data_IF_834960417611
#
_entry.id   IF_834960417611
#
_cell.length_a   1.000
_cell.length_b   1.000
_cell.length_c   1.000
_cell.angle_alpha   90.00
_cell.angle_beta   90.00
_cell.angle_gamma   90.00
#
_symmetry.space_group_name_H-M   'P 1'
#
loop_
_entity.id
_entity.type
_entity.pdbx_description
1 polymer ?
#
# COMPACT_ATOMS: atom_id res chain seq x y z
N UNK A 1 -14.75 2.18 -8.52
CA UNK A 1 -13.39 1.98 -8.75
C UNK A 1 -12.53 3.14 -8.12
N UNK A 2 -11.94 3.26 -7.68
CA UNK A 2 -10.79 4.56 -6.43
C UNK A 2 -9.71 3.90 -6.21
N UNK A 3 -8.39 5.03 -6.30
CA UNK A 3 -7.39 4.47 -5.65
C UNK A 3 -7.80 5.44 -4.29
N UNK A 4 -7.15 4.87 -3.02
CA UNK A 4 -7.08 5.25 -1.54
C UNK A 4 -5.69 5.64 -1.21
N UNK A 5 -4.83 5.51 -0.98
CA UNK A 5 -3.47 5.32 -1.05
C UNK A 5 -2.31 5.01 -1.93
N UNK A 6 -0.99 5.28 -2.33
CA UNK A 6 0.34 5.48 -3.17
C UNK A 6 1.23 5.55 -2.35
N UNK A 7 2.17 4.72 -1.88
CA UNK A 7 3.31 4.87 -1.33
C UNK A 7 4.06 3.64 -1.77
N UNK A 8 5.31 4.71 -1.05
CA UNK A 8 6.64 4.49 -1.79
C UNK A 8 7.61 4.24 -0.09
N UNK A 9 8.21 3.00 -0.13
CA UNK A 9 8.74 2.04 1.01
C UNK A 9 10.03 1.74 1.13
N UNK A 10 10.79 1.94 1.73
CA UNK A 10 12.28 1.13 1.76
C UNK A 10 12.14 0.10 2.71
N UNK A 11 12.24 -1.34 2.14
CA UNK A 11 12.57 -2.32 2.50
C UNK A 11 13.87 -2.93 3.51
N UNK A 12 13.49 -2.27 4.56
CA UNK A 12 15.06 -2.91 5.63
C UNK A 12 14.91 -4.26 6.19
N UNK A 13 15.93 -4.29 6.79
CA UNK A 13 15.98 -6.12 7.09
C UNK A 13 14.68 -6.95 7.53
N UNK A 14 14.44 -5.67 8.73
CA UNK A 14 13.15 -5.84 9.77
C UNK A 14 12.24 -5.23 9.79
N UNK A 15 12.26 -4.03 9.60
CA UNK A 15 11.18 -3.29 9.28
C UNK A 15 11.37 -2.33 7.74
N UNK A 16 10.41 -2.09 7.73
CA UNK A 16 10.21 -0.67 6.46
C UNK A 16 10.23 0.42 7.00
N UNK A 17 10.82 1.28 6.02
CA UNK A 17 10.59 2.74 5.71
C UNK A 17 9.90 3.70 5.13
N UNK A 18 8.68 4.09 5.76
CA UNK A 18 8.02 4.76 4.65
C UNK A 18 8.89 6.12 4.27
N UNK A 19 9.04 6.36 2.49
CA UNK A 19 9.75 7.16 1.89
C UNK A 19 8.53 8.27 2.12
N UNK A 20 7.88 8.40 1.46
CA UNK A 20 6.59 9.12 0.99
C UNK A 20 5.35 8.65 0.70
N UNK A 21 4.10 9.30 0.78
CA UNK A 21 2.88 8.61 0.48
C UNK A 21 1.72 9.59 0.26
N UNK A 22 0.90 9.26 -0.28
CA UNK A 22 -0.39 10.33 -1.02
C UNK A 22 -1.60 9.43 -0.57
N UNK A 23 -3.03 10.14 -0.86
CA UNK A 23 -3.73 9.38 0.14
C UNK A 23 -5.53 10.64 -0.46
N UNK A 24 -6.35 9.90 -1.22
CA UNK A 24 -7.48 10.30 -1.27
C UNK A 24 -8.77 9.36 -0.56
N UNK A 25 -8.49 10.20 0.46
CA UNK A 25 -9.54 9.72 1.42
C UNK A 25 -11.06 10.24 1.69
N UNK A 26 -11.42 11.36 0.34
CA UNK A 26 -12.44 12.07 0.42
C UNK A 26 -14.14 10.98 0.62
N UNK A 27 -13.85 9.66 -0.21
CA UNK A 27 -14.95 8.93 0.14
C UNK A 27 -15.40 8.84 1.62
N UNK A 28 -14.38 8.92 2.56
CA UNK A 28 -14.49 8.69 3.90
C UNK A 28 -15.26 9.86 4.64
N UNK A 29 -16.06 9.27 5.57
CA UNK A 29 -16.58 10.56 6.77
C UNK A 29 -15.20 11.19 7.22
N UNK A 30 -14.97 12.98 7.23
CA UNK A 30 -14.05 13.41 7.60
C UNK A 30 -13.65 13.25 9.19
N UNK A 31 -14.83 12.65 10.17
CA UNK A 31 -13.68 12.00 11.87
C UNK A 31 -13.23 11.03 11.55
N UNK A 32 -13.21 9.98 10.21
CA UNK A 32 -12.24 8.65 10.25
C UNK A 32 -11.41 8.53 9.71
N UNK A 33 -10.94 9.63 8.29
CA UNK A 33 -10.06 9.87 7.54
C UNK A 33 -8.33 10.13 8.32
N UNK A 34 -8.43 10.51 9.00
CA UNK A 34 -7.06 10.22 10.23
C UNK A 34 -6.90 8.41 10.59
N UNK A 35 -7.47 8.16 11.10
CA UNK A 35 -7.50 6.59 11.58
C UNK A 35 -6.89 5.72 10.34
N UNK A 36 -8.20 6.04 9.43
CA UNK A 36 -8.00 5.47 7.51
C UNK A 36 -6.52 5.23 7.27
N UNK A 37 -5.92 6.71 7.52
CA UNK A 37 -4.51 7.14 6.60
C UNK A 37 -3.55 6.32 6.95
N UNK A 38 -3.47 6.12 8.76
CA UNK A 38 -3.09 5.37 9.93
C UNK A 38 -2.62 3.97 9.55
N UNK A 39 -4.05 3.36 9.30
CA UNK A 39 -4.15 1.86 8.74
C UNK A 39 -3.65 2.05 7.40
N UNK A 40 -3.95 2.75 6.44
CA UNK A 40 -3.10 2.51 4.83
C UNK A 40 -1.89 2.47 5.19
N UNK A 41 -0.99 3.65 5.86
CA UNK A 41 0.27 3.57 6.13
C UNK A 41 1.03 2.06 6.86
N UNK A 42 0.10 1.88 8.03
CA UNK A 42 0.31 0.39 8.64
C UNK A 42 0.71 -0.41 7.64
N UNK A 43 -0.61 -0.92 6.65
CA UNK A 43 -0.90 -2.51 5.66
C UNK A 43 0.15 -1.74 4.86
N UNK A 44 0.52 -0.78 4.27
CA UNK A 44 1.34 -0.68 3.51
C UNK A 44 3.12 -1.18 3.69
N UNK A 45 3.28 -0.96 4.77
CA UNK A 45 4.32 -0.58 6.11
C UNK A 45 4.46 -2.48 5.69
N UNK A 46 3.41 -3.35 6.75
CA UNK A 46 3.11 -4.71 7.16
C UNK A 46 3.50 -5.70 5.69
N UNK A 47 2.74 -5.20 4.20
CA UNK A 47 2.53 -5.92 2.99
C UNK A 47 3.89 -5.53 2.59
N UNK A 48 5.05 -4.39 2.46
CA UNK A 48 6.08 -4.76 2.17
C UNK A 48 6.81 -5.38 3.04
N UNK A 49 6.97 -5.35 4.47
CA UNK A 49 8.03 -6.43 5.37
C UNK A 49 7.56 -7.95 4.85
N UNK A 50 6.59 -8.37 4.59
CA UNK A 50 6.30 -9.54 4.01
C UNK A 50 6.28 -10.07 2.59
N UNK A 51 6.18 -9.02 1.80
CA UNK A 51 6.65 -9.32 0.47
C UNK A 51 8.15 -9.42 -0.06
N UNK A 52 8.72 -10.29 -0.55
CA UNK A 52 10.37 -11.02 -0.96
C UNK A 52 10.64 -10.06 -2.10
N UNK A 53 11.87 -9.65 -2.25
CA UNK A 53 12.34 -8.91 -3.13
C UNK A 53 11.95 -9.20 -4.55
N UNK A 54 12.21 -8.65 -5.39
CA UNK A 54 11.74 -8.51 -6.71
C UNK A 54 10.60 -9.39 -7.36
N UNK A 55 9.68 -9.20 -6.29
CA UNK A 55 8.41 -10.03 -5.81
C UNK A 55 7.11 -8.83 -6.45
N UNK A 56 6.12 -8.72 -7.30
CA UNK A 56 4.96 -8.41 -7.18
C UNK A 56 3.49 -9.44 -6.76
N UNK A 57 2.83 -8.60 -5.94
CA UNK A 57 2.05 -9.61 -4.99
C UNK A 57 0.07 -8.54 -4.99
N UNK A 58 -0.91 -9.33 -4.47
CA UNK A 58 -2.06 -8.21 -4.71
C UNK A 58 -2.68 -8.86 -2.89
N UNK A 59 -2.76 -8.53 -2.32
CA UNK A 59 -3.38 -8.48 -0.71
C UNK A 59 -4.93 -7.97 -0.85
N UNK A 60 -5.98 -9.17 -1.10
CA UNK A 60 -7.03 -8.50 -0.78
C UNK A 60 -7.95 -8.56 0.86
N UNK A 61 -8.38 -7.83 1.07
CA UNK A 61 -9.01 -7.31 2.53
C UNK A 61 -10.14 -6.68 2.24
N UNK A 62 -11.20 -7.42 2.43
CA UNK A 62 -12.89 -6.88 2.00
C UNK A 62 -12.93 -6.74 0.58
N UNK A 63 -13.35 -5.62 0.44
CA UNK A 63 -13.98 -5.14 -0.87
C UNK A 63 -12.27 -4.05 -1.54
N UNK A 64 -11.18 -4.28 -0.54
CA UNK A 64 -9.69 -3.48 -0.87
C UNK A 64 -9.23 -4.41 -1.36
N UNK A 65 -8.21 -4.14 -2.41
CA UNK A 65 -7.32 -4.77 -2.83
C UNK A 65 -6.14 -3.50 -3.19
N UNK A 66 -4.40 -4.47 -2.33
CA UNK A 66 -3.72 -3.83 -2.18
C UNK A 66 -2.44 -4.16 -3.02
N UNK A 67 -1.85 -3.78 -3.98
CA UNK A 67 -0.77 -4.36 -5.06
C UNK A 67 0.24 -3.56 -4.12
N UNK A 68 1.02 -4.08 -4.60
CA UNK A 68 2.68 -4.50 -3.72
C UNK A 68 3.82 -4.98 -5.33
N UNK A 69 4.77 -3.94 -5.12
CA UNK A 69 5.65 -4.26 -6.12
C UNK A 69 7.35 -4.06 -5.12
N UNK A 70 7.95 -5.02 -4.74
CA UNK A 70 9.03 -4.53 -4.54
C UNK A 70 10.12 -5.16 -5.20
N UNK A 71 11.50 -4.00 -5.39
CA UNK A 71 12.10 -4.09 -6.82
C UNK A 71 13.76 -5.14 -6.02
N UNK A 72 14.57 -5.02 -6.63
CA UNK A 72 15.50 -5.93 -6.43
C UNK A 72 16.47 -5.39 -5.12
N UNK A 73 16.29 -4.01 -5.51
CA UNK A 73 17.54 -2.90 -4.76
C UNK A 73 16.73 -2.43 -3.47
N UNK A 74 15.46 -3.15 -2.94
CA UNK A 74 14.86 -3.18 -1.73
C UNK A 74 13.72 -1.77 -1.97
N UNK A 75 13.81 -1.17 -3.03
CA UNK A 75 12.49 -0.12 -3.10
C UNK A 75 10.98 -0.73 -3.71
N UNK A 76 9.97 -0.26 -2.72
CA UNK A 76 8.85 -1.55 -2.54
C UNK A 76 7.92 0.45 -2.66
N UNK A 77 6.49 -0.18 -3.24
CA UNK A 77 6.00 0.80 -3.76
C UNK A 77 4.67 -0.11 -3.62
N UNK A 78 3.11 0.52 -2.74
CA UNK A 78 2.11 -0.39 -2.63
C UNK A 78 0.99 1.40 -3.22
N UNK A 79 0.10 0.51 -3.79
CA UNK A 79 -1.21 1.18 -3.96
C UNK A 79 -2.45 0.35 -3.14
N UNK A 80 -3.21 0.93 -2.77
CA UNK A 80 -4.76 0.56 -1.85
C UNK A 80 -5.62 1.38 -3.05
N UNK A 81 -6.41 0.32 -3.28
CA UNK A 81 -7.70 0.29 -4.26
C UNK A 81 -8.98 -0.63 -4.06
N UNK A 82 -9.87 0.19 -4.92
CA UNK A 82 -11.14 -0.99 -4.87
C UNK A 82 -10.94 -2.19 -5.66
N UNK A 83 -11.52 -3.18 -5.62
CA UNK A 83 -11.59 -4.75 -6.13
C UNK A 83 -11.89 -4.55 -7.33
N UNK A 84 -12.89 -3.38 -7.80
CA UNK A 84 -13.15 -3.37 -9.28
C UNK A 84 -12.12 -2.33 -9.79
N UNK A 85 -10.94 -1.97 -9.12
CA UNK A 85 -9.94 -1.17 -9.79
C UNK A 85 -8.80 -1.80 -10.53
N UNK A 86 -8.51 -1.71 -12.24
CA UNK A 86 -8.19 -2.61 -12.95
C UNK A 86 -6.41 -3.07 -11.79
N UNK A 87 -6.64 -4.27 -11.63
CA UNK A 87 -5.03 -4.69 -11.89
C UNK A 87 -3.66 -4.20 -12.23
N UNK A 88 -3.94 -4.15 -13.35
CA UNK A 88 -2.89 -4.29 -14.46
C UNK A 88 -2.43 -2.17 -14.31
N UNK A 89 -3.66 -1.72 -14.54
CA UNK A 89 -3.35 -0.44 -14.15
C UNK A 89 -2.52 0.31 -13.07
N UNK A 90 -2.82 -0.79 -11.90
CA UNK A 90 -2.17 -0.63 -10.28
C UNK A 90 -0.74 -0.85 -10.61
N UNK A 91 -0.13 -2.54 -11.40
CA UNK A 91 0.93 -2.27 -11.38
C UNK A 91 1.87 -1.87 -12.37
N UNK A 92 1.80 -0.98 -13.36
CA UNK A 92 2.14 -0.06 -14.42
C UNK A 92 2.15 1.57 -13.61
N UNK A 93 1.39 2.13 -12.44
CA UNK A 93 1.56 3.11 -12.06
C UNK A 93 2.53 2.83 -10.81
N UNK A 94 2.45 1.53 -10.40
CA UNK A 94 3.80 1.02 -9.68
C UNK A 94 5.20 1.09 -10.11
N UNK A 95 5.72 0.60 -11.28
CA UNK A 95 6.61 0.51 -12.16
C UNK A 95 6.90 1.93 -12.21
N UNK A 96 6.09 2.82 -12.67
CA UNK A 96 6.20 4.22 -13.47
C UNK A 96 6.73 5.07 -12.20
N UNK A 97 6.06 5.04 -10.80
CA UNK A 97 6.35 5.59 -10.08
C UNK A 97 7.79 5.78 -9.13
N UNK A 98 7.91 4.29 -8.65
CA UNK A 98 9.43 3.58 -8.47
C UNK A 98 10.57 4.21 -9.59
N UNK A 99 10.34 4.03 -10.38
CA UNK A 99 11.25 4.86 -11.74
C UNK A 99 11.92 6.13 -11.74
N UNK A 100 10.31 7.09 -11.55
CA UNK A 100 10.43 8.43 -11.45
C UNK A 100 11.12 9.03 -10.21
N UNK A 101 10.91 7.91 -8.98
CA UNK A 101 11.58 8.28 -7.39
C UNK A 101 13.10 7.83 -7.51
N UNK A 102 13.11 6.81 -7.90
CA UNK A 102 14.50 6.47 -7.84
C UNK A 102 15.80 7.67 -8.85
N UNK A 103 15.19 7.96 -9.85
CA UNK A 103 15.82 9.16 -10.59
C UNK A 103 15.93 10.46 -10.10
N UNK A 104 15.40 10.87 -8.69
CA UNK A 104 15.13 11.56 -8.22
C UNK A 104 15.48 12.31 -6.49
N UNK A 105 15.65 10.69 -6.23
CA UNK A 105 15.72 10.76 -4.99
C UNK A 105 17.13 9.82 -4.78
N UNK A 106 18.16 9.69 -4.19
CA UNK A 106 19.30 8.87 -3.99
C UNK A 106 19.04 7.56 -3.62
N UNK A 107 19.33 6.77 -3.69
CA UNK A 107 19.17 5.46 -3.12
C UNK A 107 20.26 5.62 -1.84
N UNK A 108 21.20 6.34 -1.27
CA UNK A 108 21.73 6.19 -0.31
C UNK A 108 21.35 7.01 0.98
N UNK A 109 19.54 8.22 0.40
CA UNK A 109 19.20 8.67 1.68
C UNK A 109 17.42 7.71 1.62
N UNK A 110 17.47 6.36 1.12
CA UNK A 110 16.39 5.82 1.36
C UNK A 110 16.64 4.84 2.58
N UNK A 111 17.38 4.49 3.02
CA UNK A 111 17.36 3.87 4.64
C UNK A 111 16.88 4.49 5.78
N UNK A 112 17.58 6.03 5.41
CA UNK A 112 17.02 6.94 6.97
C UNK A 112 16.53 7.83 6.69
N UNK A 113 15.41 8.06 5.21
CA UNK A 113 14.08 8.97 4.40
C UNK A 113 12.97 8.49 5.62
N UNK A 114 12.45 9.50 5.03
CA UNK A 114 11.26 9.64 5.82
C UNK A 114 10.30 10.65 5.25
N UNK A 115 8.88 10.89 5.30
CA UNK A 115 7.74 11.57 4.70
C UNK A 115 8.65 13.22 4.93
N UNK A 116 8.92 13.29 5.82
CA UNK A 116 9.38 14.88 5.85
C UNK A 116 10.95 15.27 4.97
N UNK A 117 11.83 14.06 4.93
CA UNK A 117 13.15 14.48 4.64
C UNK A 117 13.05 14.35 3.30
N UNK A 118 11.94 13.28 2.31
CA UNK A 118 12.03 13.07 1.00
C UNK A 118 11.37 14.30 0.50
N UNK A 119 12.01 14.72 -0.35
CA UNK A 119 11.41 15.70 -0.80
C UNK A 119 10.97 15.08 -2.94
N UNK A 120 10.30 14.56 -2.89
CA UNK A 120 9.28 14.05 -4.30
C UNK A 120 7.56 13.93 -3.81
N UNK A 121 7.58 14.95 -5.08
CA UNK A 121 6.41 16.37 -4.85
C UNK A 121 4.88 15.34 -5.92
N UNK A 122 5.82 14.55 -7.04
CA UNK A 122 4.70 13.98 -7.88
C UNK A 122 3.94 12.62 -7.13
N UNK A 123 4.01 12.47 -6.10
CA UNK A 123 3.02 11.28 -6.19
C UNK A 123 2.22 11.31 -5.96
N UNK A 124 1.26 12.56 -5.46
CA UNK A 124 -0.02 13.17 -4.96
C UNK A 124 -0.71 13.44 -6.62
N UNK A 125 0.28 14.02 -7.31
CA UNK A 125 -0.17 14.49 -9.05
C UNK A 125 -0.80 12.89 -9.94
N UNK A 126 0.57 11.65 -9.50
CA UNK A 126 0.00 10.58 -9.59
C UNK A 126 -0.87 9.95 -9.42
N UNK A 127 -1.30 9.39 -8.11
CA UNK A 127 -2.60 9.28 -7.35
C UNK A 127 -3.65 10.24 -8.06
N UNK A 128 -3.33 11.47 -8.34
CA UNK A 128 -4.76 11.99 -8.53
C UNK A 128 -5.62 11.50 -10.24
N UNK A 129 -4.05 11.62 -11.44
CA UNK A 129 -4.05 11.50 -12.60
C UNK A 129 -4.77 9.99 -12.38
N UNK A 130 -4.34 9.09 -11.60
CA UNK A 130 -4.52 7.16 -11.86
C UNK A 130 -6.04 7.35 -11.34
N UNK A 131 -6.85 8.33 -10.97
CA UNK A 131 -8.21 7.95 -10.41
C UNK A 131 -8.66 7.62 -11.72
N UNK A 132 -8.72 8.48 -12.62
CA UNK A 132 -9.04 7.31 -14.10
C UNK A 132 -8.38 7.06 -14.98
N UNK A 133 -8.36 5.32 -14.83
CA UNK A 133 -7.83 4.34 -15.57
C UNK A 133 -7.55 4.26 -17.06
N UNK A 134 -8.43 4.92 -17.45
CA UNK A 134 -8.32 5.42 -19.43
C UNK A 134 -7.54 6.34 -19.56
N UNK A 135 -7.30 7.30 -18.49
CA UNK A 135 -6.11 8.09 -18.49
C UNK A 135 -4.29 7.34 -18.64
N UNK A 136 -4.44 6.35 -17.69
CA UNK A 136 -3.39 6.17 -18.04
C UNK A 136 -2.36 4.79 -18.62
N UNK A 137 -3.77 4.52 -19.29
CA UNK A 137 -3.56 3.41 -20.69
C UNK A 137 -2.68 4.44 -21.82
N UNK A 138 -2.50 5.54 -21.86
CA UNK A 138 -1.61 6.14 -23.18
C UNK A 138 -0.37 5.50 -23.08
N UNK A 139 -0.07 4.61 -21.82
CA UNK A 139 1.30 3.84 -21.93
C UNK A 139 1.39 2.46 -22.60
N UNK A 140 1.16 2.23 -23.67
CA UNK A 140 1.31 1.17 -24.13
C UNK A 140 2.30 0.33 -24.16
N UNK A 141 3.49 1.02 -23.93
CA UNK A 141 4.71 0.39 -23.51
C UNK A 141 5.20 -0.50 -22.62
N UNK A 142 4.75 -0.71 -21.65
CA UNK A 142 4.75 -1.08 -20.22
C UNK A 142 3.58 -2.56 -20.49
N UNK A 143 2.97 -2.56 -20.96
CA UNK A 143 1.33 -3.56 -21.50
C UNK A 143 1.78 -4.66 -21.74
N UNK A 144 2.94 -5.11 -22.25
CA UNK A 144 3.67 -6.54 -22.66
C UNK A 144 4.42 -7.20 -21.66
N UNK A 145 5.22 -6.26 -20.65
CA UNK A 145 5.92 -6.72 -19.57
C UNK A 145 5.13 -7.12 -18.39
N UNK A 146 3.93 -6.59 -18.10
CA UNK A 146 3.07 -7.52 -16.99
C UNK A 146 2.55 -8.04 -16.91
N UNK A 147 2.11 -8.82 -18.66
CA UNK A 147 1.61 -10.07 -19.45
C UNK A 147 2.23 -11.10 -18.78
N UNK A 148 3.34 -11.19 -18.99
CA UNK A 148 4.29 -12.19 -18.25
C UNK A 148 4.75 -12.50 -17.16
N UNK A 149 4.31 -11.50 -15.91
CA UNK A 149 5.14 -11.10 -15.05
C UNK A 149 3.83 -11.80 -13.83
N UNK A 150 4.59 -13.06 -13.18
CA UNK A 150 3.69 -13.57 -12.08
C UNK A 150 3.30 -12.60 -10.94
N UNK A 151 2.09 -12.85 -10.57
CA UNK A 151 1.80 -11.73 -9.28
C UNK A 151 1.10 -12.96 -8.44
N UNK A 152 1.68 -12.82 -7.18
CA UNK A 152 1.32 -13.47 -5.96
C UNK A 152 0.12 -12.78 -5.39
N UNK A 153 -0.99 -13.86 -5.04
CA UNK A 153 -2.01 -13.29 -4.87
C UNK A 153 -2.55 -13.95 -2.88
N UNK A 154 -3.08 -13.04 -2.53
CA UNK A 154 -3.60 -13.36 -1.32
C UNK A 154 -4.86 -13.27 -0.69
N UNK A 155 -5.41 -13.87 -0.17
CA UNK A 155 -7.03 -13.72 -0.04
C UNK A 155 -6.87 -12.77 0.92
N UNK A 156 -6.33 -13.08 1.69
CA UNK A 156 -6.74 -12.29 3.07
C UNK A 156 -4.99 -11.61 3.63
N UNK A 157 -5.07 -10.88 4.42
CA UNK A 157 -4.08 -9.90 5.38
C UNK A 157 -3.52 -11.03 6.15
N UNK A 158 -3.96 -11.86 7.23
CA UNK A 158 -3.33 -13.22 7.68
C UNK A 158 -2.45 -14.21 6.90
N UNK A 159 -2.57 -14.55 5.59
CA UNK A 159 -2.06 -14.65 4.84
C UNK A 159 -0.85 -15.01 4.57
N UNK A 160 -0.20 -13.32 5.07
CA UNK A 160 1.17 -13.05 5.20
C UNK A 160 1.95 -13.04 6.54
N UNK A 161 0.94 -13.59 7.18
CA UNK A 161 1.12 -13.31 8.59
C UNK A 161 2.08 -15.00 8.77
N UNK A 162 3.13 -14.84 9.87
CA UNK A 162 4.03 -15.96 10.19
C UNK A 162 3.13 -16.48 11.24
N UNK A 163 3.14 -18.36 11.37
CA UNK A 163 2.31 -18.94 12.07
C UNK A 163 2.55 -19.34 13.42
N UNK A 164 1.15 -18.30 14.09
CA UNK A 164 0.69 -17.90 15.35
C UNK A 164 0.92 -16.40 15.56
N UNK A 165 1.01 -15.29 14.54
CA UNK A 165 0.97 -14.07 14.44
C UNK A 165 -0.64 -13.71 14.18
N UNK A 166 -0.50 -12.69 15.24
CA UNK A 166 -2.29 -12.41 14.88
C UNK A 166 -1.99 -10.83 14.64
N UNK A 167 -3.23 -10.52 13.58
CA UNK A 167 -3.44 -9.04 12.93
C UNK A 167 -3.24 -8.07 14.38
N UNK A 168 -3.87 -8.19 15.43
CA UNK A 168 -4.56 -7.68 16.48
C UNK A 168 -3.07 -7.31 17.15
N UNK A 169 -2.47 -8.28 17.19
CA UNK A 169 -1.52 -8.17 18.19
C UNK A 169 0.19 -6.99 17.44
N UNK A 170 -0.03 -7.09 16.07
CA UNK A 170 0.43 -6.25 15.25
C UNK A 170 -0.06 -4.77 15.29
N UNK A 171 -1.14 -4.61 15.21
CA UNK A 171 -1.91 -3.27 15.47
C UNK A 171 -1.74 -2.75 16.76
N UNK A 172 -1.78 -3.77 18.19
CA UNK A 172 -1.75 -3.12 19.33
C UNK A 172 -0.34 -2.75 19.20
N UNK A 173 1.14 -3.70 18.89
CA UNK A 173 1.88 -3.10 18.84
C UNK A 173 2.92 -1.71 18.02
N UNK A 174 1.67 -1.58 16.58
CA UNK A 174 1.82 -0.38 15.82
C UNK A 174 2.55 1.01 16.32
N UNK A 175 3.55 1.40 15.58
CA UNK A 175 4.32 2.81 16.10
C UNK A 175 3.09 3.25 15.16
N UNK A 176 3.00 3.53 14.06
CA UNK A 176 2.09 3.73 12.58
C UNK A 176 0.43 4.18 13.64
N UNK A 177 0.42 3.12 14.71
CA UNK A 177 -1.41 3.54 14.40
C UNK A 177 -1.34 4.29 16.10
N UNK A 178 -1.77 5.55 16.08
CA UNK A 178 -2.62 6.38 17.33
C UNK A 178 -3.75 5.51 17.99
N UNK A 179 -3.76 6.25 19.59
CA UNK A 179 -4.44 5.50 20.21
C UNK A 179 -6.25 5.51 19.29
N UNK A 180 -6.48 6.42 19.06
CA UNK A 180 -7.86 6.80 18.49
C UNK A 180 -7.73 5.74 17.52
N UNK A 181 -6.85 5.18 16.61
CA UNK A 181 -6.82 4.18 14.95
C UNK A 181 -7.24 2.86 15.72
N UNK A 182 -6.40 2.82 16.97
CA UNK A 182 -5.94 1.59 17.44
C UNK A 182 -7.67 0.84 18.20
N UNK A 183 -8.15 2.21 18.65
CA UNK A 183 -9.37 1.98 19.26
C UNK A 183 -10.77 2.12 18.46
N UNK A 184 -10.40 2.51 17.25
CA UNK A 184 -11.45 2.12 16.13
C UNK A 184 -11.67 1.11 15.15
N UNK A 185 -10.05 0.59 15.09
CA UNK A 185 -10.16 -1.17 14.41
C UNK A 185 -10.53 -2.33 15.61
N UNK A 186 -10.66 -1.78 17.06
CA UNK A 186 -11.44 -2.72 17.91
C UNK A 186 -13.02 -2.60 17.68
N UNK A 187 -13.51 -1.34 17.85
CA UNK A 187 -14.67 -1.47 17.84
C UNK A 187 -14.63 -1.51 16.51
N UNK A 188 -14.48 -1.51 14.91
CA UNK A 188 -15.51 -2.20 13.84
C UNK A 188 -15.24 -3.76 14.14
N UNK A 189 -14.02 -4.39 14.15
CA UNK A 189 -14.05 -5.59 14.43
C UNK A 189 -14.94 -6.04 14.97
N UNK A 190 -15.42 -5.82 16.44
CA UNK A 190 -16.40 -5.90 17.45
C UNK A 190 -17.68 -5.96 16.59
N UNK A 191 -18.00 -4.91 16.02
CA UNK A 191 -19.33 -4.93 15.33
C UNK A 191 -19.36 -5.54 14.23
N UNK A 192 -18.39 -6.00 13.35
CA UNK A 192 -18.62 -6.73 12.38
C UNK A 192 -18.77 -8.13 12.99
N UNK A 193 -18.13 -8.74 13.99
CA UNK A 193 -18.11 -10.15 14.85
C UNK A 193 -19.75 -10.41 14.97
N UNK A 194 -20.40 -9.00 15.45
CA UNK A 194 -21.93 -9.48 15.92
C UNK A 194 -22.53 -9.90 14.86
N UNK A 195 -22.15 -9.90 13.50
CA UNK A 195 -23.44 -10.40 12.47
C UNK A 195 -22.77 -11.63 11.61
N UNK A 196 -21.72 -12.25 12.38
CA UNK A 196 -21.49 -14.28 11.63
C UNK A 196 -22.45 -14.74 12.69
N UNK A 197 -22.76 -14.35 13.89
CA UNK A 197 -23.20 -15.23 14.73
C UNK A 197 -24.92 -15.44 14.77
N UNK A 198 -25.86 -15.18 13.42
CA UNK A 198 -27.50 -15.08 13.43
C UNK A 198 -27.40 -16.13 12.10
#
# INVERSE_FOLDING_TARGET
>A
MKLYSLSILYKGATKSNLLKAAYDLSSFSFFQRSSIQEFMTFTSALIVERTSQGTRASVKEQEYLCHVYVRNDNLGAVVIADTEYPQRVCFTLLDKVLEEFSRQVDSIDWPSGNPDTINYKALDIHLSKYQNPREADAMTKVQAELDETKIILHNTMESLLERGEKLDDLVAKSEHLGNQSKAFYKTARKQNSCCEIM
#
